data_IF_376405328809
#
_entry.id   IF_376405328809
#
_cell.length_a   1.000
_cell.length_b   1.000
_cell.length_c   1.000
_cell.angle_alpha   90.00
_cell.angle_beta   90.00
_cell.angle_gamma   90.00
#
_symmetry.space_group_name_H-M   'P 1'
#
loop_
_entity.id
_entity.type
_entity.pdbx_description
1 polymer ?
#
# COMPACT_ATOMS: atom_id res chain seq x y z
N UNK A 1 0.69 -4.34 -14.22
CA UNK A 1 0.68 -2.74 -13.38
C UNK A 1 2.28 -1.80 -13.61
N UNK A 2 2.04 -1.29 -14.31
CA UNK A 2 3.09 -0.41 -14.75
C UNK A 2 3.49 0.71 -13.65
N UNK A 3 3.64 0.55 -12.40
CA UNK A 3 4.19 0.63 -11.28
C UNK A 3 5.53 0.85 -11.55
N UNK A 4 6.65 1.92 -11.38
CA UNK A 4 5.99 3.50 -11.32
C UNK A 4 5.72 4.48 -11.74
N UNK A 5 6.32 4.20 -13.18
CA UNK A 5 6.12 5.22 -14.58
C UNK A 5 4.57 5.37 -14.93
N UNK A 6 4.13 6.73 -14.97
CA UNK A 6 2.37 6.96 -15.28
C UNK A 6 3.23 6.71 -17.37
N UNK A 7 3.64 6.79 -18.11
CA UNK A 7 3.63 6.96 -19.28
C UNK A 7 3.69 5.06 -19.68
N UNK A 8 4.11 4.43 -18.88
CA UNK A 8 4.05 3.16 -19.30
C UNK A 8 2.21 2.65 -18.94
N UNK A 9 2.02 3.26 -17.72
CA UNK A 9 0.71 2.26 -16.87
C UNK A 9 -0.05 3.03 -17.53
N UNK A 10 -0.25 4.35 -18.68
CA UNK A 10 -1.27 5.15 -19.24
C UNK A 10 -1.43 5.78 -20.50
N UNK A 11 -1.71 5.43 -21.52
CA UNK A 11 -1.76 6.31 -22.70
C UNK A 11 -1.64 7.69 -22.20
N UNK A 12 -0.29 8.17 -23.60
CA UNK A 12 -0.16 9.27 -23.14
C UNK A 12 -1.31 10.30 -23.23
N UNK A 13 -2.40 10.46 -24.04
CA UNK A 13 -3.16 11.42 -24.56
C UNK A 13 -4.13 11.72 -23.19
N UNK A 14 -4.22 10.66 -21.80
CA UNK A 14 -4.93 10.53 -20.72
C UNK A 14 -4.11 11.05 -19.88
N UNK A 15 -2.87 11.20 -19.82
CA UNK A 15 -1.71 11.90 -18.72
C UNK A 15 -0.75 12.86 -19.77
N UNK A 16 -1.19 13.88 -20.16
CA UNK A 16 -0.26 14.72 -21.26
C UNK A 16 0.63 14.99 -20.66
N UNK A 17 0.86 15.52 -19.51
CA UNK A 17 1.72 16.91 -18.57
C UNK A 17 2.08 16.10 -17.40
N UNK A 18 1.70 14.66 -17.29
CA UNK A 18 2.24 14.08 -15.79
C UNK A 18 3.33 13.06 -16.00
N UNK A 19 3.81 13.50 -15.19
CA UNK A 19 5.56 12.60 -14.82
C UNK A 19 5.41 11.88 -13.57
N UNK A 20 5.21 10.62 -13.34
CA UNK A 20 5.38 10.15 -11.63
C UNK A 20 6.91 8.83 -12.78
N UNK A 21 7.55 8.72 -11.62
CA UNK A 21 8.80 7.85 -11.95
C UNK A 21 9.45 7.58 -10.58
N UNK A 22 10.54 7.40 -10.39
CA UNK A 22 11.86 7.45 -9.11
C UNK A 22 12.53 8.43 -9.78
N UNK A 23 12.26 9.85 -8.54
CA UNK A 23 13.10 10.70 -8.81
C UNK A 23 14.03 10.66 -7.47
N UNK A 24 15.15 10.34 -7.23
CA UNK A 24 15.72 9.60 -5.85
C UNK A 24 16.35 11.08 -5.70
N UNK A 25 17.14 12.02 -6.65
CA UNK A 25 17.59 13.40 -6.61
C UNK A 25 16.75 14.11 -6.20
N UNK A 26 15.32 14.34 -6.63
CA UNK A 26 14.55 15.14 -5.64
C UNK A 26 14.27 14.75 -4.69
N UNK A 27 13.86 13.24 -4.23
CA UNK A 27 13.62 13.30 -2.93
C UNK A 27 15.10 13.55 -2.13
N UNK A 28 16.41 13.63 -2.54
CA UNK A 28 17.78 13.70 -1.73
C UNK A 28 17.09 15.24 -1.64
N UNK A 29 17.37 15.55 -2.22
CA UNK A 29 16.68 17.88 -2.06
C UNK A 29 15.41 17.89 -1.35
N UNK A 30 14.45 17.32 -1.22
CA UNK A 30 13.42 17.40 -0.12
C UNK A 30 14.02 17.64 0.78
N UNK A 31 14.69 16.09 1.58
CA UNK A 31 15.20 15.53 2.37
C UNK A 31 16.70 16.48 3.12
N UNK A 32 17.02 17.00 2.41
CA UNK A 32 18.26 17.52 2.36
C UNK A 32 17.07 19.18 2.84
N UNK A 33 16.08 19.49 2.35
CA UNK A 33 15.79 20.94 2.63
C UNK A 33 15.23 20.52 3.83
N UNK A 34 14.86 19.68 3.80
CA UNK A 34 14.03 19.49 5.03
C UNK A 34 14.70 19.69 6.67
N UNK A 35 15.82 18.95 6.55
CA UNK A 35 16.93 18.78 7.63
C UNK A 35 17.44 20.39 7.92
N UNK A 36 17.81 20.83 7.00
CA UNK A 36 17.99 22.48 6.98
C UNK A 36 17.18 23.04 7.26
N UNK A 37 15.34 22.94 7.49
CA UNK A 37 14.42 23.92 8.01
C UNK A 37 14.78 23.27 9.75
N UNK A 38 15.14 22.57 9.95
CA UNK A 38 15.26 22.04 11.70
C UNK A 38 15.03 20.56 11.54
N UNK A 39 14.25 19.97 10.76
CA UNK A 39 13.74 18.50 11.37
C UNK A 39 14.74 17.18 11.91
N UNK A 40 14.32 17.15 12.93
CA UNK A 40 14.98 16.28 13.52
C UNK A 40 14.69 14.91 13.41
N UNK A 41 13.60 14.55 12.63
CA UNK A 41 13.77 13.09 12.21
C UNK A 41 12.98 13.48 10.71
N UNK A 42 12.98 12.54 9.92
CA UNK A 42 12.99 12.25 8.44
C UNK A 42 11.45 11.26 8.06
N UNK A 43 10.28 11.01 8.02
CA UNK A 43 9.89 10.08 7.60
C UNK A 43 9.21 10.20 6.13
N UNK A 44 9.08 9.35 5.47
CA UNK A 44 8.95 9.49 3.89
C UNK A 44 7.74 8.47 3.67
N UNK A 45 6.53 8.97 3.44
CA UNK A 45 5.04 8.52 3.26
C UNK A 45 5.27 7.54 1.64
N UNK A 46 5.56 6.75 1.67
CA UNK A 46 5.83 5.85 0.03
C UNK A 46 4.44 4.90 -0.33
N UNK A 47 4.19 5.47 -1.69
CA UNK A 47 3.36 4.77 -2.34
C UNK A 47 3.95 3.70 -3.48
N UNK A 48 5.53 3.35 -2.98
CA UNK A 48 6.49 2.98 -4.08
C UNK A 48 6.34 0.98 -4.67
N UNK A 49 5.59 0.80 -3.59
CA UNK A 49 6.13 -0.32 -3.39
C UNK A 49 7.39 -0.84 -2.47
N UNK A 50 7.74 -1.98 -1.72
CA UNK A 50 8.52 -2.23 -0.60
C UNK A 50 9.54 -2.71 -1.87
N UNK A 51 9.72 -3.48 -3.17
CA UNK A 51 10.75 -3.20 -3.84
C UNK A 51 11.38 -2.38 -4.29
N UNK A 52 10.19 -0.91 -4.44
CA UNK A 52 11.23 0.18 -4.70
C UNK A 52 11.40 0.79 -3.58
N UNK A 53 11.08 0.87 -2.64
CA UNK A 53 11.83 1.70 -1.50
C UNK A 53 12.26 0.95 -0.76
N UNK A 54 13.20 -0.49 -1.10
CA UNK A 54 14.36 -0.82 -0.25
C UNK A 54 15.54 -0.30 -0.95
N UNK A 55 15.45 -0.58 -2.28
CA UNK A 55 16.82 -0.06 -2.36
C UNK A 55 16.63 1.97 -2.85
N UNK A 56 15.87 2.35 -3.01
CA UNK A 56 16.00 3.81 -2.80
C UNK A 56 16.17 4.46 -1.80
N UNK A 57 16.05 3.63 -0.23
CA UNK A 57 16.71 3.98 1.11
C UNK A 57 18.03 3.14 1.21
N UNK A 58 18.34 2.58 0.41
CA UNK A 58 19.88 2.39 0.29
C UNK A 58 20.67 3.88 -0.56
N UNK A 59 20.27 4.26 -1.06
CA UNK A 59 20.81 5.56 -1.93
C UNK A 59 20.17 7.00 -1.60
N UNK A 60 19.31 7.31 -0.96
CA UNK A 60 18.64 8.60 -0.50
C UNK A 60 19.05 8.06 1.04
N UNK A 61 20.24 9.50 1.68
CA UNK A 61 20.53 9.61 2.84
C UNK A 61 19.74 10.56 3.68
N UNK A 62 19.61 10.60 4.84
CA UNK A 62 18.87 11.26 5.96
C UNK A 62 18.01 10.88 6.27
N UNK A 63 17.33 10.05 5.66
CA UNK A 63 15.73 9.39 5.81
C UNK A 63 15.42 8.22 6.24
N UNK A 64 15.36 8.77 8.16
CA UNK A 64 15.01 8.02 9.21
C UNK A 64 14.38 6.76 8.88
N UNK A 65 12.83 6.71 8.25
CA UNK A 65 11.68 5.75 7.81
C UNK A 65 10.93 5.84 6.68
N UNK A 66 10.74 5.07 6.45
CA UNK A 66 9.68 4.81 5.33
C UNK A 66 8.46 4.16 5.50
N UNK A 67 6.98 4.94 5.80
CA UNK A 67 6.40 3.92 5.74
C UNK A 67 5.48 3.67 4.60
N UNK A 68 5.55 2.44 3.71
CA UNK A 68 5.43 2.14 2.21
C UNK A 68 4.06 1.99 2.21
N UNK A 69 3.41 1.44 0.91
CA UNK A 69 2.35 0.72 0.47
C UNK A 69 2.52 0.08 -0.72
N UNK A 70 1.19 0.30 -1.74
CA UNK A 70 1.29 -0.27 -3.30
C UNK A 70 1.69 -1.62 -3.40
N UNK A 71 2.52 -2.38 -2.77
CA UNK A 71 2.80 -4.13 -2.49
C UNK A 71 1.58 -5.35 -1.65
N UNK A 72 1.27 -3.64 -0.92
CA UNK A 72 0.49 -4.72 0.38
C UNK A 72 1.03 -5.47 1.16
N UNK A 73 2.20 -5.48 1.04
CA UNK A 73 3.09 -6.43 2.80
C UNK A 73 3.11 -6.11 4.40
N UNK A 74 2.45 -7.35 4.82
CA UNK A 74 2.09 -6.84 6.21
C UNK A 74 3.40 -6.97 6.88
N UNK A 75 4.19 -6.07 7.30
CA UNK A 75 5.67 -6.13 7.54
C UNK A 75 6.18 -5.90 9.26
N UNK A 76 5.82 -7.41 9.54
CA UNK A 76 5.79 -7.60 10.93
C UNK A 76 6.84 -6.37 11.75
N UNK A 77 7.85 -6.39 11.38
CA UNK A 77 9.19 -5.68 11.93
C UNK A 77 9.97 -5.02 10.62
N UNK A 78 10.12 -3.64 10.85
CA UNK A 78 10.51 -3.10 10.00
C UNK A 78 11.67 -3.85 9.46
N UNK A 79 12.14 -3.49 7.97
CA UNK A 79 13.67 -3.88 7.32
C UNK A 79 14.38 -2.66 7.85
N UNK A 80 15.61 -2.71 7.92
CA UNK A 80 16.41 -2.10 8.25
C UNK A 80 17.62 -2.13 7.19
N UNK A 81 17.27 -0.70 6.48
CA UNK A 81 18.42 -0.61 5.57
C UNK A 81 19.52 0.57 5.76
N UNK A 82 20.65 0.09 5.72
CA UNK A 82 21.84 0.67 5.42
C UNK A 82 22.64 1.38 4.31
N UNK A 83 22.86 2.74 4.57
CA UNK A 83 23.63 3.51 3.21
C UNK A 83 24.68 4.60 3.33
N UNK A 84 25.03 5.05 2.83
CA UNK A 84 26.00 6.17 3.70
C UNK A 84 26.03 7.38 4.52
N UNK A 85 24.67 7.60 5.02
CA UNK A 85 24.36 8.95 5.81
C UNK A 85 23.97 8.01 7.27
N UNK A 86 24.06 7.03 7.12
CA UNK A 86 23.26 5.73 8.71
C UNK A 86 22.13 4.49 8.00
N UNK A 87 21.16 4.67 8.87
CA UNK A 87 20.06 3.57 8.64
C UNK A 87 18.94 3.80 8.18
N UNK A 88 17.97 3.64 8.12
CA UNK A 88 16.48 3.82 7.28
C UNK A 88 15.64 2.71 7.52
N UNK A 89 14.75 2.70 8.49
CA UNK A 89 13.56 1.88 8.89
C UNK A 89 12.38 1.88 7.90
N UNK A 90 12.07 0.46 7.13
CA UNK A 90 11.30 1.01 6.04
C UNK A 90 10.23 0.16 6.28
N UNK A 91 8.88 -0.14 6.16
CA UNK A 91 7.55 -0.91 6.80
C UNK A 91 6.71 -0.46 5.80
N UNK A 92 5.61 -1.55 5.67
CA UNK A 92 4.25 -1.21 5.24
C UNK A 92 3.37 -2.09 6.40
N UNK A 93 2.11 -0.83 5.94
CA UNK A 93 0.89 -1.38 6.94
C UNK A 93 0.50 -2.61 6.15
N UNK A 94 0.10 -3.66 5.57
CA UNK A 94 -0.32 -4.33 4.77
C UNK A 94 -1.34 -3.25 4.14
N UNK A 95 -2.80 -4.44 3.73
CA UNK A 95 -3.97 -3.76 3.30
C UNK A 95 -5.51 -4.10 3.64
N UNK A 96 -6.57 -3.43 3.14
CA UNK A 96 -7.72 -3.86 3.89
C UNK A 96 -8.21 -2.78 5.21
N UNK A 97 -7.41 -2.55 5.56
CA UNK A 97 -7.29 -2.27 7.11
C UNK A 97 -6.86 -3.38 8.25
N UNK A 98 -6.64 -4.33 7.69
CA UNK A 98 -6.24 -5.72 8.28
C UNK A 98 -5.47 -5.23 9.43
N UNK A 99 -4.26 -4.06 8.82
CA UNK A 99 -3.44 -3.87 9.92
C UNK A 99 -3.40 -2.55 9.89
N UNK A 100 -2.66 -1.97 11.83
CA UNK A 100 -2.71 -0.63 12.13
C UNK A 100 -0.80 -0.35 11.90
N UNK A 101 0.23 0.16 12.01
CA UNK A 101 1.39 0.46 11.85
C UNK A 101 1.94 1.19 12.69
N UNK A 102 2.34 1.23 14.00
CA UNK A 102 2.40 2.04 14.67
C UNK A 102 4.17 1.96 15.45
N UNK A 103 4.49 3.32 15.01
CA UNK A 103 6.16 3.21 15.35
C UNK A 103 6.07 4.43 16.62
N UNK A 104 6.85 4.37 17.46
CA UNK A 104 7.34 5.15 19.07
C UNK A 104 8.75 5.22 18.83
N UNK A 105 9.21 6.36 18.41
CA UNK A 105 10.91 6.87 18.07
C UNK A 105 11.08 7.29 19.81
N UNK A 106 12.31 7.23 20.13
CA UNK A 106 13.12 8.49 20.95
C UNK A 106 13.72 8.95 20.27
N UNK A 107 13.42 10.12 20.43
CA UNK A 107 14.23 10.94 19.96
C UNK A 107 15.36 11.84 20.87
N UNK A 108 16.61 12.02 20.91
CA UNK A 108 17.05 12.84 21.43
C UNK A 108 18.31 13.55 21.20
N UNK A 109 18.53 15.05 21.35
CA UNK A 109 19.65 15.61 20.46
C UNK A 109 19.69 15.52 18.78
N UNK A 110 18.28 15.55 18.56
CA UNK A 110 17.88 15.28 16.91
C UNK A 110 18.55 14.12 16.21
N UNK A 111 18.45 13.03 16.85
CA UNK A 111 18.63 12.10 16.71
C UNK A 111 17.59 10.85 17.39
N UNK A 112 17.67 9.95 16.36
CA UNK A 112 16.48 8.36 16.68
C UNK A 112 17.77 7.54 17.82
N UNK A 113 17.40 7.10 19.10
CA UNK A 113 18.07 6.74 20.40
C UNK A 113 17.86 4.97 20.22
N UNK A 114 16.65 5.18 19.39
CA UNK A 114 15.41 3.78 19.55
C UNK A 114 14.32 3.78 19.19
N UNK A 115 13.53 3.06 18.49
CA UNK A 115 11.99 2.92 18.05
C UNK A 115 11.55 1.82 18.91
N UNK A 116 10.15 1.74 19.28
CA UNK A 116 9.45 0.33 19.23
C UNK A 116 8.24 0.28 18.16
N UNK A 117 8.48 -0.84 17.58
CA UNK A 117 7.43 -0.78 16.13
C UNK A 117 6.41 -2.03 16.78
N UNK A 118 5.28 -1.56 15.82
CA UNK A 118 3.84 -2.96 16.27
C UNK A 118 3.50 -2.61 15.15
N UNK A 119 2.91 -3.88 14.14
CA UNK A 119 2.01 -4.11 13.71
C UNK A 119 0.14 -4.75 14.12
N UNK A 120 -0.38 -3.49 14.44
CA UNK A 120 -1.58 -4.31 15.15
C UNK A 120 -2.98 -4.99 14.32
N UNK A 121 -2.68 -6.29 14.31
CA UNK A 121 -4.00 -7.08 13.47
C UNK A 121 -5.60 -5.98 14.16
N UNK A 122 -6.01 -5.53 12.87
CA UNK A 122 -7.44 -5.18 13.34
C UNK A 122 -8.56 -6.43 13.16
N UNK A 123 -9.25 -7.00 14.09
CA UNK A 123 -10.24 -8.02 14.33
C UNK A 123 -11.35 -7.01 14.28
N UNK A 124 -12.01 -6.95 13.16
CA UNK A 124 -13.50 -6.11 13.41
C UNK A 124 -14.46 -6.75 14.60
N UNK A 125 -14.45 -7.86 14.61
CA UNK A 125 -15.77 -8.87 15.75
C UNK A 125 -14.92 -8.91 16.72
N UNK A 126 -13.93 -8.11 17.53
CA UNK A 126 -13.50 -8.06 18.60
C UNK A 126 -13.60 -6.38 19.17
N UNK A 127 -13.69 -5.92 18.62
CA UNK A 127 -13.75 -4.06 18.65
C UNK A 127 -15.13 -3.79 18.40
N UNK A 128 -15.32 -2.65 19.84
CA UNK A 128 -16.94 -1.88 19.08
C UNK A 128 -16.42 -0.92 18.05
N UNK A 129 -17.06 -0.95 17.38
CA UNK A 129 -17.44 0.10 16.16
C UNK A 129 -17.41 1.41 17.02
N UNK A 130 -16.50 2.15 16.07
CA UNK A 130 -16.71 4.04 16.50
C UNK A 130 -18.40 4.41 16.08
N UNK A 131 -18.96 5.10 17.31
CA UNK A 131 -20.55 4.91 16.63
C UNK A 131 -20.67 6.18 15.71
N UNK A 132 -20.05 6.98 15.45
CA UNK A 132 -19.99 8.33 14.19
C UNK A 132 -19.82 7.65 12.88
N UNK A 133 -18.29 7.38 13.42
CA UNK A 133 -18.28 6.36 11.76
C UNK A 133 -18.95 5.30 11.37
N UNK A 134 -19.72 4.45 11.90
CA UNK A 134 -20.81 3.27 11.98
C UNK A 134 -22.16 4.09 11.45
N UNK A 135 -22.92 4.87 12.30
CA UNK A 135 -23.85 6.12 11.43
C UNK A 135 -23.19 6.82 10.11
N UNK A 136 -22.38 7.14 9.99
CA UNK A 136 -21.57 7.78 8.64
C UNK A 136 -21.90 6.44 7.39
N UNK A 137 -21.01 5.48 7.99
CA UNK A 137 -21.15 3.97 7.05
C UNK A 137 -22.89 3.80 6.54
N UNK A 138 -23.37 3.68 7.44
CA UNK A 138 -24.75 3.35 7.36
C UNK A 138 -25.30 4.31 6.64
N UNK A 139 -25.52 5.65 6.39
CA UNK A 139 -25.66 6.91 5.52
C UNK A 139 -25.28 6.55 4.26
N UNK A 140 -23.95 6.81 3.93
CA UNK A 140 -23.23 7.00 2.75
C UNK A 140 -23.65 5.24 1.88
N UNK A 141 -24.06 4.04 2.71
CA UNK A 141 -24.59 3.17 1.99
C UNK A 141 -26.03 2.72 1.70
N UNK A 142 -26.99 3.42 2.37
CA UNK A 142 -28.30 3.08 2.44
C UNK A 142 -28.93 3.45 0.92
N UNK A 143 -28.37 4.37 0.34
CA UNK A 143 -28.95 4.44 -1.45
C UNK A 143 -28.88 3.01 -2.16
N UNK A 144 -27.84 2.11 -1.63
CA UNK A 144 -26.96 1.01 -2.50
C UNK A 144 -27.64 -0.59 -1.78
N UNK A 145 -27.92 0.04 -0.50
CA UNK A 145 -28.73 -0.87 0.42
C UNK A 145 -29.20 -2.34 0.07
N UNK A 146 -30.36 -1.74 -0.72
CA UNK A 146 -30.75 -3.41 -1.64
C UNK A 146 -30.11 -4.16 -2.13
N UNK A 147 -29.29 -3.26 -3.43
CA UNK A 147 -28.28 -4.16 -4.09
C UNK A 147 -27.10 -4.53 -3.58
N UNK A 148 -26.86 -4.16 -2.75
CA UNK A 148 -25.99 -5.36 -1.76
C UNK A 148 -26.33 -6.09 -1.38
N UNK A 149 -27.52 -6.06 -0.47
CA UNK A 149 -28.15 -7.19 -0.01
C UNK A 149 -28.63 -8.39 -0.77
N UNK A 150 -28.41 -8.48 -2.06
CA UNK A 150 -29.04 -9.06 -2.80
C UNK A 150 -27.72 -10.40 -3.45
N UNK A 151 -28.32 -11.75 -2.71
CA UNK A 151 -27.50 -12.93 -3.14
C UNK A 151 -27.61 -13.32 -4.12
N UNK A 152 -26.38 -13.27 -4.98
CA UNK A 152 -25.98 -13.66 -6.33
C UNK A 152 -26.07 -14.73 -6.22
N UNK A 153 -25.64 -15.71 -5.97
CA UNK A 153 -24.86 -16.77 -5.61
C UNK A 153 -24.70 -17.11 -4.11
N UNK A 154 -24.12 -18.01 -4.53
CA UNK A 154 -23.73 -19.27 -3.23
C UNK A 154 -22.10 -19.59 -3.68
N UNK A 155 -20.94 -19.24 -3.05
CA UNK A 155 -19.58 -20.33 -3.09
C UNK A 155 -19.17 -21.34 -2.23
N UNK A 156 -19.08 -22.37 -3.38
CA UNK A 156 -19.12 -23.70 -2.41
C UNK A 156 -17.62 -23.97 -2.19
N UNK A 157 -17.04 -23.09 -2.67
CA UNK A 157 -15.08 -23.06 -1.72
C UNK A 157 -14.61 -21.57 -1.99
N UNK A 158 -13.20 -21.32 -1.20
CA UNK A 158 -12.63 -20.13 -1.03
C UNK A 158 -12.12 -18.92 -2.62
N UNK A 159 -13.11 -18.75 -2.56
CA UNK A 159 -12.82 -17.14 -3.67
C UNK A 159 -11.70 -16.46 -3.09
N UNK A 160 -10.46 -16.47 -3.31
CA UNK A 160 -9.15 -15.54 -3.26
C UNK A 160 -8.96 -15.16 -4.53
N UNK A 161 -8.44 -13.65 -4.52
CA UNK A 161 -7.35 -13.14 -5.70
C UNK A 161 -6.29 -13.11 -5.22
N UNK A 162 -5.11 -12.66 -4.02
CA UNK A 162 -3.69 -12.65 -3.89
C UNK A 162 -3.12 -13.99 -4.41
N UNK A 163 -2.24 -13.90 -5.48
CA UNK A 163 -1.27 -15.26 -5.80
C UNK A 163 -0.76 -14.34 -6.96
N UNK A 164 0.53 -15.44 -7.26
CA UNK A 164 1.51 -15.18 -8.61
C UNK A 164 1.02 -15.34 -9.50
N UNK A 165 0.56 -16.32 -9.96
CA UNK A 165 -0.04 -17.29 -10.79
C UNK A 165 -1.55 -17.30 -11.14
N UNK A 166 -2.49 -17.51 -9.90
CA UNK A 166 -3.44 -17.83 -9.96
C UNK A 166 -4.04 -17.40 -8.88
N UNK A 167 -5.59 -17.55 -8.52
CA UNK A 167 -6.41 -17.62 -7.74
C UNK A 167 -7.87 -18.02 -7.94
N UNK A 168 -8.51 -18.45 -7.32
CA UNK A 168 -10.09 -18.91 -7.52
C UNK A 168 -10.99 -18.04 -8.15
N UNK A 169 -11.06 -16.50 -7.71
CA UNK A 169 -12.12 -15.42 -8.01
C UNK A 169 -11.39 -15.33 -9.34
N UNK A 170 -10.18 -15.37 -9.66
CA UNK A 170 -10.03 -15.02 -11.32
C UNK A 170 -10.28 -15.82 -11.90
N UNK A 171 -10.34 -17.13 -11.75
CA UNK A 171 -10.97 -17.90 -12.06
C UNK A 171 -11.99 -18.01 -12.92
N UNK A 172 -13.42 -17.47 -11.84
CA UNK A 172 -14.69 -16.98 -12.11
C UNK A 172 -15.02 -16.28 -12.99
N UNK A 173 -14.22 -15.10 -13.28
CA UNK A 173 -14.22 -14.09 -13.77
C UNK A 173 -13.67 -14.74 -15.30
N UNK A 174 -12.42 -15.43 -15.27
CA UNK A 174 -11.89 -15.75 -16.43
C UNK A 174 -13.24 -16.69 -17.39
N UNK A 175 -13.69 -17.84 -16.54
CA UNK A 175 -14.88 -18.70 -16.90
C UNK A 175 -16.35 -17.79 -17.15
N UNK A 176 -16.31 -16.89 -16.86
CA UNK A 176 -17.58 -16.14 -17.19
C UNK A 176 -17.43 -15.15 -18.35
N UNK A 177 -16.03 -14.68 -18.82
CA UNK A 177 -15.62 -13.67 -19.97
C UNK A 177 -15.69 -15.28 -21.17
N UNK A 178 -15.35 -15.99 -21.06
CA UNK A 178 -15.19 -17.41 -22.34
C UNK A 178 -16.83 -17.99 -22.18
N UNK A 179 -17.28 -17.81 -21.31
CA UNK A 179 -18.44 -18.45 -21.39
C UNK A 179 -19.84 -17.43 -22.79
N UNK A 180 -19.60 -15.91 -21.39
CA UNK A 180 -20.10 -14.78 -22.57
C UNK A 180 -19.49 -14.57 -23.68
N UNK A 181 -18.32 -14.67 -23.80
CA UNK A 181 -18.03 -14.33 -25.46
C UNK A 181 -17.89 -15.54 -26.47
N UNK A 182 -17.97 -16.58 -26.25
CA UNK A 182 -17.54 -18.07 -26.64
C UNK A 182 -15.89 -18.49 -27.07
N UNK A 183 -15.07 -17.42 -26.32
CA UNK A 183 -14.18 -17.49 -26.26
C UNK A 183 -13.05 -18.26 -25.86
N UNK A 184 -12.03 -19.13 -25.85
CA UNK A 184 -11.40 -20.47 -25.74
C UNK A 184 -10.06 -19.63 -24.23
N UNK A 185 -9.90 -18.03 -24.40
CA UNK A 185 -9.05 -18.01 -23.62
C UNK A 185 -9.49 -16.34 -22.88
N UNK A 186 -9.15 -16.22 -22.02
CA UNK A 186 -9.64 -14.76 -20.99
C UNK A 186 -8.44 -14.71 -20.30
N UNK A 187 -8.45 -13.38 -20.03
CA UNK A 187 -7.01 -12.44 -19.51
C UNK A 187 -7.48 -11.74 -17.92
N UNK A 188 -7.63 -12.62 -16.66
CA UNK A 188 -7.97 -11.20 -15.77
C UNK A 188 -6.49 -10.80 -15.28
N UNK A 189 -6.65 -9.21 -14.83
CA UNK A 189 -5.63 -8.58 -14.60
C UNK A 189 -5.07 -8.96 -12.99
N UNK A 190 -4.13 -9.46 -12.68
CA UNK A 190 -3.57 -9.80 -11.46
C UNK A 190 -3.34 -8.63 -10.44
N UNK A 191 -4.52 -7.87 -9.96
CA UNK A 191 -4.55 -6.83 -9.18
C UNK A 191 -4.39 -7.32 -7.42
N UNK A 192 -3.44 -6.94 -7.09
CA UNK A 192 -3.22 -7.30 -5.87
C UNK A 192 -4.18 -6.53 -4.80
#
# INVERSE_FOLDING_TARGET
QAFPYTSVANPRWLVPQWSYGIKDHQLQAAVNQARAEGAQVVVVLSHNGMDVNLPMASRVTGVDMVFGGHTRDGVYHPVVVENAGGKTLVTDGGSNGKFLGVMDLKVKNGKIQGYHYRLIPIFGHLLPADPEMEAYVIKVRAPIQRERGYALAVAEGLLYRPGNFYGTWDQVICDALNGASGGDIAFSPGFR
#
